data_IF_358522461357
#
_entry.id   IF_358522461357
#
_cell.length_a   1.000
_cell.length_b   1.000
_cell.length_c   1.000
_cell.angle_alpha   90.00
_cell.angle_beta   90.00
_cell.angle_gamma   90.00
#
_symmetry.space_group_name_H-M   'P 1'
#
loop_
_entity.id
_entity.type
_entity.pdbx_description
1 polymer ?
#
# COMPACT_ATOMS: atom_id res chain seq x y z
N UNK A 1 11.89 18.24 12.20
CA UNK A 1 11.68 17.06 10.89
C UNK A 1 11.11 16.39 11.79
N UNK A 2 10.44 15.20 10.85
CA UNK A 2 9.44 14.17 11.23
C UNK A 2 10.23 13.11 11.99
N UNK A 3 11.42 12.67 11.21
CA UNK A 3 12.38 11.67 11.69
C UNK A 3 12.82 12.15 13.27
N UNK A 4 13.09 13.55 13.05
CA UNK A 4 13.67 13.87 14.42
C UNK A 4 12.74 14.08 15.79
N UNK A 5 11.09 13.74 15.48
CA UNK A 5 10.35 13.97 16.16
C UNK A 5 9.98 13.14 17.04
N UNK A 6 9.76 12.16 15.85
CA UNK A 6 8.76 10.51 15.90
C UNK A 6 10.35 9.24 17.05
N UNK A 7 11.82 9.90 16.53
CA UNK A 7 12.66 9.13 17.38
C UNK A 7 12.67 9.37 18.91
N UNK A 8 12.29 10.76 19.43
CA UNK A 8 12.21 11.29 21.10
C UNK A 8 11.07 9.82 21.64
N UNK A 9 10.45 9.14 20.87
CA UNK A 9 9.30 8.41 21.32
C UNK A 9 9.80 6.70 20.92
N UNK A 10 10.66 6.65 19.92
CA UNK A 10 10.93 5.28 19.62
C UNK A 10 12.30 4.93 19.31
N UNK A 11 13.05 3.85 19.08
CA UNK A 11 14.31 3.69 18.39
C UNK A 11 13.29 2.64 16.84
N UNK A 12 13.83 3.03 15.65
CA UNK A 12 13.38 2.31 14.65
C UNK A 12 14.80 1.68 14.26
N UNK A 13 14.25 0.36 13.70
CA UNK A 13 15.16 -0.55 12.86
C UNK A 13 15.56 0.07 11.47
N UNK A 14 16.22 -0.56 11.12
CA UNK A 14 16.72 -0.59 9.24
C UNK A 14 15.99 -1.10 8.43
N UNK A 15 14.55 -1.26 8.56
CA UNK A 15 13.99 -1.92 7.53
C UNK A 15 13.69 -1.82 6.14
N UNK A 16 13.64 -1.53 4.94
CA UNK A 16 13.94 -1.14 4.01
C UNK A 16 12.88 -1.93 3.15
N UNK A 17 11.60 -1.21 3.21
CA UNK A 17 10.63 -2.37 2.24
C UNK A 17 11.13 -2.46 0.41
N UNK A 18 11.34 -3.51 0.65
CA UNK A 18 11.19 -4.33 -0.79
C UNK A 18 10.00 -5.10 -1.11
N UNK A 19 9.24 -4.67 -1.72
CA UNK A 19 8.22 -5.78 -1.87
C UNK A 19 8.61 -6.62 -3.05
N UNK A 20 7.88 -7.96 -2.77
CA UNK A 20 7.56 -8.56 -4.46
C UNK A 20 6.24 -8.65 -5.74
N UNK A 21 6.18 -8.64 -6.55
CA UNK A 21 4.86 -8.92 -7.20
C UNK A 21 5.07 -10.35 -7.90
N UNK A 22 4.08 -11.61 -7.01
CA UNK A 22 3.69 -12.93 -7.75
C UNK A 22 2.63 -12.55 -8.84
N UNK A 23 3.11 -13.00 -10.44
CA UNK A 23 1.94 -13.14 -11.60
C UNK A 23 2.34 -14.42 -11.82
N UNK A 24 1.25 -15.57 -11.69
CA UNK A 24 0.79 -16.25 -12.08
C UNK A 24 2.12 -17.83 -11.81
N UNK A 25 2.86 -17.46 -10.97
CA UNK A 25 4.20 -17.95 -10.34
C UNK A 25 5.38 -17.24 -10.66
N UNK A 26 5.41 -16.40 -11.41
CA UNK A 26 6.50 -15.39 -12.05
C UNK A 26 7.02 -14.09 -10.83
N UNK A 27 7.84 -14.68 -10.12
CA UNK A 27 8.24 -13.29 -8.69
C UNK A 27 8.75 -11.87 -9.79
N UNK A 28 8.69 -10.91 -9.86
CA UNK A 28 9.16 -9.58 -9.54
C UNK A 28 9.37 -8.69 -8.95
N UNK A 29 10.35 -7.61 -9.15
CA UNK A 29 10.75 -6.83 -7.86
C UNK A 29 9.49 -5.80 -8.18
N UNK A 30 9.65 -5.14 -6.83
CA UNK A 30 8.42 -4.01 -6.91
C UNK A 30 9.63 -2.70 -6.58
N UNK A 31 9.96 -1.64 -6.68
CA UNK A 31 8.85 -0.92 -7.29
C UNK A 31 9.39 -1.09 -8.94
N UNK A 32 8.59 -1.03 -10.04
CA UNK A 32 9.15 -1.08 -11.13
C UNK A 32 10.65 -0.90 -11.70
N UNK A 33 11.43 -1.11 -11.30
CA UNK A 33 12.55 -1.25 -11.71
C UNK A 33 13.55 -2.21 -12.57
N UNK A 34 14.96 -2.10 -13.14
CA UNK A 34 15.60 -2.80 -13.60
C UNK A 34 15.89 -3.89 -13.52
N UNK A 35 15.40 -4.81 -11.89
CA UNK A 35 15.04 -6.09 -11.99
C UNK A 35 14.02 -6.72 -12.66
N UNK A 36 12.95 -5.88 -12.58
CA UNK A 36 11.34 -6.24 -12.96
C UNK A 36 11.62 -5.97 -14.79
N UNK A 37 12.20 -4.94 -15.42
CA UNK A 37 12.34 -4.74 -16.34
C UNK A 37 13.43 -6.19 -16.97
N UNK A 38 14.47 -6.30 -16.75
CA UNK A 38 15.60 -7.53 -16.87
C UNK A 38 14.72 -8.71 -17.14
N UNK A 39 13.77 -9.20 -16.26
CA UNK A 39 12.72 -10.33 -15.81
C UNK A 39 11.97 -10.39 -17.19
N UNK A 40 11.43 -9.42 -16.88
CA UNK A 40 10.27 -9.58 -18.15
C UNK A 40 10.71 -9.80 -19.69
N UNK A 41 11.72 -8.92 -20.24
CA UNK A 41 12.00 -8.88 -21.20
C UNK A 41 13.53 -9.09 -21.49
N UNK A 42 14.11 -9.86 -21.04
CA UNK A 42 15.49 -10.15 -20.78
C UNK A 42 16.52 -9.78 -21.04
N UNK A 43 16.45 -7.73 -20.99
CA UNK A 43 17.45 -7.10 -21.33
C UNK A 43 18.21 -6.86 -20.54
N UNK A 44 18.99 -5.95 -20.33
CA UNK A 44 20.38 -5.50 -19.61
C UNK A 44 20.70 -3.68 -19.28
N UNK A 45 20.22 -3.04 -20.09
CA UNK A 45 20.33 -1.82 -20.19
C UNK A 45 19.03 -0.81 -20.19
N UNK A 46 19.41 0.07 -19.38
CA UNK A 46 17.92 1.40 -19.36
C UNK A 46 17.32 1.90 -20.46
N UNK A 47 18.78 2.30 -21.33
CA UNK A 47 18.03 2.01 -22.81
C UNK A 47 17.08 1.15 -23.50
N UNK A 48 17.49 -0.19 -23.53
CA UNK A 48 16.75 -1.40 -23.90
C UNK A 48 15.01 -1.00 -23.28
N UNK A 49 15.10 -0.82 -22.03
CA UNK A 49 14.16 -0.49 -21.19
C UNK A 49 12.62 0.42 -21.47
N UNK A 50 13.89 1.90 -21.82
CA UNK A 50 12.97 2.92 -22.40
C UNK A 50 12.76 2.76 -23.87
N UNK A 51 13.31 2.16 -24.35
CA UNK A 51 12.90 1.89 -26.00
C UNK A 51 11.67 1.00 -25.73
N UNK A 52 11.60 -0.43 -25.62
CA UNK A 52 10.72 -0.91 -25.44
C UNK A 52 9.55 0.03 -24.49
N UNK A 53 9.65 0.45 -23.38
CA UNK A 53 8.69 1.48 -22.82
C UNK A 53 7.76 2.48 -23.88
N UNK A 54 8.92 3.08 -24.48
CA UNK A 54 8.35 3.92 -25.16
C UNK A 54 7.85 3.24 -26.96
N UNK A 55 8.12 2.22 -27.47
CA UNK A 55 7.12 1.37 -28.53
C UNK A 55 6.02 1.40 -27.27
N UNK A 56 5.44 0.65 -26.70
CA UNK A 56 4.06 -0.14 -25.92
C UNK A 56 3.23 1.41 -25.50
N UNK A 57 4.04 2.46 -25.13
CA UNK A 57 3.00 3.71 -24.87
C UNK A 57 2.87 4.04 -26.12
N UNK A 58 3.37 4.22 -27.46
CA UNK A 58 2.95 4.81 -28.49
C UNK A 58 1.57 5.01 -29.39
N UNK A 59 0.35 3.88 -28.14
CA UNK A 59 -0.64 3.54 -28.58
C UNK A 59 -1.67 4.84 -27.98
N UNK A 60 -0.57 5.64 -26.95
CA UNK A 60 -1.57 6.64 -25.96
C UNK A 60 -1.08 7.76 -26.69
N UNK A 61 -1.89 8.10 -27.28
CA UNK A 61 -1.36 9.80 -28.23
C UNK A 61 -2.10 10.87 -27.97
N UNK A 62 -2.53 10.52 -26.44
CA UNK A 62 -3.27 12.11 -26.24
C UNK A 62 -3.25 12.26 -24.47
N UNK A 63 -3.57 12.95 -23.69
CA UNK A 63 -3.44 13.04 -22.45
C UNK A 63 -4.64 11.57 -21.89
N UNK A 64 -4.31 10.84 -20.94
CA UNK A 64 -4.30 9.59 -20.43
C UNK A 64 -5.82 10.09 -19.39
N UNK A 65 -6.71 9.24 -20.50
CA UNK A 65 -8.29 10.03 -19.93
C UNK A 65 -8.86 8.65 -17.77
N UNK A 66 -8.09 7.66 -18.11
CA UNK A 66 -8.49 6.50 -17.22
C UNK A 66 -6.91 6.39 -16.72
N UNK A 67 -7.07 5.34 -15.72
CA UNK A 67 -5.84 5.23 -14.93
C UNK A 67 -4.95 3.85 -16.03
N UNK A 68 -5.80 3.10 -16.89
CA UNK A 68 -5.31 2.14 -18.08
C UNK A 68 -4.58 2.79 -18.64
N UNK A 69 -5.23 3.73 -19.57
CA UNK A 69 -3.91 4.80 -20.26
C UNK A 69 -2.78 5.20 -19.25
N UNK A 70 -2.94 5.91 -18.22
CA UNK A 70 -2.37 6.70 -17.35
C UNK A 70 -0.63 5.53 -17.26
N UNK A 71 -1.26 4.20 -16.58
CA UNK A 71 -0.06 2.78 -16.42
C UNK A 71 0.68 2.70 -17.87
N UNK A 72 -0.18 2.61 -19.05
CA UNK A 72 0.75 2.31 -20.26
C UNK A 72 1.56 3.54 -20.68
N UNK A 73 1.28 4.67 -20.44
CA UNK A 73 1.83 5.70 -20.67
C UNK A 73 3.47 6.21 -19.81
N UNK A 74 3.35 5.03 -18.51
CA UNK A 74 4.19 5.17 -17.84
C UNK A 74 4.93 4.01 -17.62
N UNK A 75 4.51 2.63 -17.91
CA UNK A 75 5.38 1.33 -17.77
C UNK A 75 4.86 0.56 -18.93
N UNK A 76 4.43 1.18 -20.28
CA UNK A 76 4.34 0.07 -21.19
C UNK A 76 2.98 -1.07 -20.83
N UNK A 77 2.33 -1.46 -21.67
CA UNK A 77 1.40 -2.45 -22.20
C UNK A 77 1.83 -3.91 -21.19
N UNK A 78 2.90 -4.58 -21.34
CA UNK A 78 3.19 -5.75 -20.65
C UNK A 78 3.64 -5.72 -19.09
N UNK A 79 4.15 -4.59 -18.52
CA UNK A 79 3.77 -4.13 -17.05
C UNK A 79 2.60 -4.16 -16.49
N UNK A 80 1.90 -2.85 -17.72
CA UNK A 80 -0.01 -2.65 -17.06
C UNK A 80 -0.95 -4.09 -17.27
N UNK A 81 -0.37 -4.77 -18.09
CA UNK A 81 -1.44 -6.10 -17.98
C UNK A 81 -0.86 -7.35 -16.90
N UNK A 82 0.65 -7.48 -16.62
CA UNK A 82 0.86 -8.50 -15.57
C UNK A 82 1.11 -8.27 -14.39
N UNK A 83 0.87 -6.67 -13.97
CA UNK A 83 1.51 -6.14 -12.47
C UNK A 83 0.40 -5.22 -12.15
N UNK A 84 -0.35 -4.61 -13.19
CA UNK A 84 -1.23 -3.50 -11.98
C UNK A 84 -2.31 -3.96 -12.29
N UNK A 85 -3.17 -4.04 -13.69
CA UNK A 85 -4.48 -4.47 -13.75
C UNK A 85 -4.88 -5.36 -12.79
N UNK A 86 -5.12 -6.25 -12.74
CA UNK A 86 -5.70 -7.21 -12.19
C UNK A 86 -5.23 -6.77 -10.30
N UNK A 87 -4.41 -6.50 -9.83
CA UNK A 87 -4.18 -6.00 -8.75
C UNK A 87 -5.04 -4.74 -8.16
N UNK A 88 -4.92 -4.19 -9.46
CA UNK A 88 -5.75 -2.69 -8.90
C UNK A 88 -7.19 -2.91 -9.16
N UNK A 89 -7.89 -3.58 -10.10
CA UNK A 89 -9.18 -3.92 -10.39
C UNK A 89 -9.72 -5.08 -9.23
N UNK A 90 -9.11 -5.83 -8.78
CA UNK A 90 -9.40 -6.50 -7.34
C UNK A 90 -9.28 -5.43 -6.14
N UNK A 91 -8.54 -4.17 -5.82
CA UNK A 91 -8.71 -3.52 -5.26
C UNK A 91 -9.31 -2.24 -5.37
N UNK A 92 -9.32 -1.70 -6.12
CA UNK A 92 -11.21 -0.90 -6.54
C UNK A 92 -12.37 -1.77 -6.82
N UNK A 93 -12.55 -2.69 -7.51
CA UNK A 93 -13.60 -2.94 -7.35
C UNK A 93 -14.47 -3.16 -8.77
N UNK A 94 -13.36 -1.99 -9.38
CA UNK A 94 -13.75 -1.53 -10.85
C UNK A 94 -12.58 -2.11 -11.75
N UNK A 95 -13.04 -1.76 -12.91
CA UNK A 95 -12.20 -1.81 -14.34
C UNK A 95 -11.05 -0.48 -14.09
N UNK A 96 -9.62 -0.69 -14.20
CA UNK A 96 -8.71 0.61 -14.65
C UNK A 96 -9.36 1.58 -15.34
N UNK A 97 -10.18 1.38 -16.27
CA UNK A 97 -10.97 2.01 -17.76
C UNK A 97 -12.14 2.97 -16.77
N UNK A 98 -12.74 2.52 -15.96
CA UNK A 98 -13.95 3.61 -14.88
C UNK A 98 -12.81 4.10 -14.17
N UNK A 99 -11.20 3.84 -13.76
CA UNK A 99 -11.08 4.64 -12.20
C UNK A 99 -9.81 5.83 -12.92
N UNK A 100 -9.96 6.86 -12.21
CA UNK A 100 -9.09 8.12 -12.48
C UNK A 100 -7.62 7.92 -12.78
N UNK A 101 -7.33 9.18 -13.69
CA UNK A 101 -5.84 8.61 -14.33
C UNK A 101 -4.75 9.05 -12.96
N UNK A 102 -5.53 9.76 -12.12
CA UNK A 102 -4.55 10.14 -10.94
C UNK A 102 -4.01 9.45 -10.04
N UNK A 103 -5.12 8.44 -9.98
CA UNK A 103 -4.69 7.13 -9.01
C UNK A 103 -3.04 6.27 -9.29
N UNK A 104 -2.96 6.70 -10.55
CA UNK A 104 -1.64 5.70 -10.42
C UNK A 104 -0.05 7.12 -10.84
N UNK A 105 -0.72 7.88 -11.05
CA UNK A 105 0.21 9.24 -11.47
C UNK A 105 1.47 8.83 -10.59
N UNK A 106 1.31 8.82 -9.99
CA UNK A 106 3.08 8.69 -9.02
C UNK A 106 3.67 7.50 -8.65
N UNK A 107 3.44 6.32 -9.88
CA UNK A 107 3.71 5.02 -9.87
C UNK A 107 4.94 5.54 -9.76
N UNK A 108 6.09 4.62 -9.08
CA UNK A 108 7.47 4.64 -9.08
C UNK A 108 8.49 4.22 -10.53
N UNK A 109 8.98 4.46 -11.24
CA UNK A 109 9.45 3.84 -12.55
C UNK A 109 11.17 4.24 -12.44
N UNK A 110 11.57 3.21 -12.03
CA UNK A 110 13.17 3.48 -11.81
C UNK A 110 14.08 3.08 -12.87
N UNK A 111 15.14 3.63 -13.69
CA UNK A 111 16.15 2.76 -14.66
C UNK A 111 17.18 2.32 -13.74
N UNK A 112 17.12 2.10 -12.56
CA UNK A 112 18.29 1.49 -11.82
C UNK A 112 17.56 0.39 -11.10
N UNK A 113 19.09 -0.98 -10.43
CA UNK A 113 18.54 -2.06 -9.66
C UNK A 113 18.50 -1.66 -8.13
N UNK A 114 17.83 -0.70 -8.13
CA UNK A 114 17.15 -0.13 -6.75
C UNK A 114 15.69 -0.72 -6.15
N UNK A 115 15.66 -2.17 -5.22
CA UNK A 115 14.89 -2.86 -4.83
C UNK A 115 13.95 -1.78 -3.97
N UNK A 116 14.81 -0.51 -3.52
CA UNK A 116 14.19 0.49 -2.39
C UNK A 116 12.53 0.71 -2.47
N UNK A 117 11.57 0.06 -1.95
CA UNK A 117 10.20 0.64 -2.40
C UNK A 117 9.88 2.52 -2.54
N UNK A 118 10.45 3.06 -1.31
CA UNK A 118 10.32 4.19 -1.12
C UNK A 118 11.39 5.22 -1.42
N UNK A 119 11.43 6.36 -1.56
CA UNK A 119 12.19 6.98 -2.12
C UNK A 119 13.19 7.85 -0.51
N UNK A 120 12.39 8.01 0.19
CA UNK A 120 12.91 8.78 1.49
C UNK A 120 13.78 8.31 2.54
N UNK A 121 14.91 9.20 2.57
CA UNK A 121 16.28 9.06 3.53
C UNK A 121 16.37 8.08 4.46
N UNK A 122 15.13 8.50 5.60
CA UNK A 122 15.06 7.73 6.37
C UNK A 122 13.48 6.67 6.72
N UNK A 123 13.83 5.37 6.49
CA UNK A 123 13.27 4.72 6.92
C UNK A 123 12.83 3.50 8.13
N UNK A 124 12.27 2.74 8.57
CA UNK A 124 12.26 2.09 9.52
C UNK A 124 10.95 1.82 10.28
N UNK A 125 11.01 0.91 11.18
CA UNK A 125 10.06 0.02 11.73
C UNK A 125 10.04 0.79 13.29
N UNK A 126 9.47 0.92 14.05
CA UNK A 126 9.35 1.31 15.26
C UNK A 126 9.27 -0.08 16.23
N UNK A 127 10.97 -0.07 17.20
CA UNK A 127 11.04 -1.02 17.79
C UNK A 127 10.10 -1.25 19.07
N UNK A 128 9.07 -3.00 18.92
CA UNK A 128 8.42 -2.59 20.17
C UNK A 128 7.00 -2.21 19.57
N UNK A 129 6.70 -1.91 18.76
CA UNK A 129 5.48 -1.82 17.43
C UNK A 129 4.82 -0.06 17.85
N UNK A 130 4.14 -0.03 16.69
CA UNK A 130 3.23 1.64 17.10
C UNK A 130 2.79 2.06 17.81
N UNK A 131 2.49 0.89 18.67
CA UNK A 131 1.54 1.19 19.96
C UNK A 131 2.28 1.89 20.95
N UNK A 132 3.41 1.00 21.30
CA UNK A 132 3.89 1.50 22.50
C UNK A 132 4.87 2.92 21.89
N UNK A 133 5.04 3.04 20.52
CA UNK A 133 5.61 4.57 20.06
C UNK A 133 3.96 5.35 20.90
N UNK A 134 3.09 5.24 19.92
CA UNK A 134 2.14 6.50 20.38
C UNK A 134 1.31 6.67 21.60
N UNK A 135 1.69 5.44 22.24
CA UNK A 135 1.16 6.08 24.04
C UNK A 135 2.34 6.59 24.45
N UNK A 136 3.76 6.71 24.18
CA UNK A 136 4.99 7.69 24.62
C UNK A 136 4.50 9.10 24.27
N UNK A 137 4.12 8.94 22.70
CA UNK A 137 3.90 10.41 22.09
C UNK A 137 2.13 11.07 22.83
N UNK A 138 1.59 10.10 23.60
CA UNK A 138 0.17 10.44 24.65
C UNK A 138 0.89 10.78 26.02
N UNK A 139 1.79 10.39 26.11
CA UNK A 139 2.08 11.04 27.51
C UNK A 139 1.68 12.34 28.40
N UNK A 140 0.85 12.08 29.12
CA UNK A 140 0.46 13.47 29.80
C UNK A 140 -1.16 14.11 29.03
N UNK A 141 -1.52 13.14 27.76
CA UNK A 141 -2.80 13.51 27.49
C UNK A 141 -3.80 12.43 28.38
N UNK A 142 -4.70 12.91 28.41
CA UNK A 142 -5.81 12.67 28.57
C UNK A 142 -6.40 11.66 27.38
N UNK A 143 -6.79 10.40 27.20
CA UNK A 143 -6.99 9.67 26.10
C UNK A 143 -8.52 8.94 26.61
N UNK A 144 -9.04 8.62 26.09
CA UNK A 144 -10.60 7.92 26.23
C UNK A 144 -10.75 6.75 25.03
N UNK A 145 -11.08 5.79 25.42
CA UNK A 145 -11.01 4.79 24.73
C UNK A 145 -12.52 3.89 24.79
N UNK A 146 -12.82 3.32 23.30
CA UNK A 146 -14.33 2.88 23.15
C UNK A 146 -15.53 4.12 23.31
N UNK A 147 -14.67 5.62 23.03
CA UNK A 147 -16.08 6.76 22.43
C UNK A 147 -16.43 6.94 21.20
N UNK A 148 -17.16 6.65 20.93
CA UNK A 148 -18.00 7.19 19.81
C UNK A 148 -17.97 8.99 19.50
N UNK A 149 -17.41 9.32 19.05
CA UNK A 149 -17.57 11.12 19.27
C UNK A 149 -18.87 11.88 18.98
N UNK A 150 -19.51 11.30 17.62
CA UNK A 150 -20.56 11.48 17.08
C UNK A 150 -21.70 11.38 17.69
N UNK A 151 -21.71 10.13 18.53
CA UNK A 151 -22.82 10.29 19.50
C UNK A 151 -23.19 10.92 21.05
N UNK A 152 -21.83 11.85 21.00
CA UNK A 152 -21.90 12.53 22.16
C UNK A 152 -20.82 13.84 22.51
N UNK A 153 -21.59 14.40 20.98
CA UNK A 153 -20.95 15.22 20.07
C UNK A 153 -21.08 16.49 21.07
N UNK A 154 -22.42 17.07 20.98
CA UNK A 154 -22.68 17.95 21.85
C UNK A 154 -21.76 18.03 23.24
N UNK A 155 -21.33 17.25 23.96
CA UNK A 155 -20.89 16.94 25.39
C UNK A 155 -19.66 17.53 25.31
N UNK A 156 -18.67 16.50 24.12
CA UNK A 156 -17.53 16.73 24.00
C UNK A 156 -16.89 18.30 23.51
N UNK A 157 -18.42 18.47 22.20
CA UNK A 157 -17.68 20.33 21.83
C UNK A 157 -18.06 21.72 23.02
N UNK A 158 -18.39 20.99 24.08
CA UNK A 158 -18.51 22.02 25.11
C UNK A 158 -17.16 21.60 25.96
N UNK A 159 -16.49 20.97 26.09
CA UNK A 159 -15.14 20.53 27.08
C UNK A 159 -13.97 21.60 26.20
N UNK A 160 -14.19 21.77 25.33
CA UNK A 160 -13.23 21.87 24.26
C UNK A 160 -13.34 23.15 23.38
N UNK A 161 -11.71 24.30 23.01
CA UNK A 161 -11.96 25.42 22.26
C UNK A 161 -12.28 24.67 20.80
N UNK A 162 -11.50 23.53 20.17
CA UNK A 162 -11.27 23.06 18.93
C UNK A 162 -11.17 21.65 19.09
N UNK A 163 -11.77 20.76 17.95
CA UNK A 163 -12.03 20.02 17.45
C UNK A 163 -11.28 19.31 15.66
N UNK A 164 -10.04 18.12 16.27
CA UNK A 164 -9.79 17.98 15.48
C UNK A 164 -10.65 16.46 14.89
N UNK A 165 -11.46 16.43 13.85
CA UNK A 165 -11.90 15.07 13.78
C UNK A 165 -11.57 14.50 12.21
N UNK A 166 -11.09 12.92 12.69
CA UNK A 166 -10.14 12.09 11.83
C UNK A 166 -10.81 11.04 11.18
N UNK A 167 -12.68 10.84 11.35
CA UNK A 167 -13.40 10.18 10.90
C UNK A 167 -13.72 10.11 9.60
N UNK A 168 -14.99 9.29 9.60
CA UNK A 168 -15.53 9.55 7.84
C UNK A 168 -16.04 10.97 7.68
N UNK A 169 -15.85 11.88 6.78
CA UNK A 169 -15.95 13.41 6.57
C UNK A 169 -17.70 13.49 6.94
N UNK A 170 -18.30 12.22 5.78
CA UNK A 170 -19.69 12.09 5.59
C UNK A 170 -20.54 11.56 6.51
N UNK A 171 -19.89 11.06 7.70
CA UNK A 171 -20.81 10.54 9.19
C UNK A 171 -20.84 12.05 9.80
N UNK A 172 -19.92 12.86 9.78
CA UNK A 172 -19.47 13.91 10.84
C UNK A 172 -20.70 14.81 10.55
N UNK A 173 -21.15 14.60 8.93
CA UNK A 173 -22.32 15.54 8.45
C UNK A 173 -23.54 14.72 8.70
N UNK A 174 -23.55 13.23 9.16
CA UNK A 174 -25.21 12.66 9.37
C UNK A 174 -25.39 12.66 7.81
N UNK A 175 -24.43 11.99 6.97
CA UNK A 175 -24.28 12.10 5.10
C UNK A 175 -25.36 13.17 4.56
N UNK A 176 -25.52 14.27 5.12
CA UNK A 176 -26.74 15.29 4.72
C UNK A 176 -26.42 15.62 3.08
N UNK A 177 -25.22 15.34 2.72
CA UNK A 177 -24.50 15.58 1.15
C UNK A 177 -24.57 14.08 0.57
N UNK A 178 -24.87 12.79 1.12
CA UNK A 178 -25.11 11.84 0.39
C UNK A 178 -23.37 11.03 1.27
N UNK A 179 -23.68 9.78 0.77
CA UNK A 179 -22.24 8.30 1.72
C UNK A 179 -21.41 8.81 0.74
N UNK A 180 -19.86 9.10 0.98
CA UNK A 180 -19.05 8.20 0.16
C UNK A 180 -18.48 7.22 0.30
N UNK A 181 -18.32 6.65 -1.20
CA UNK A 181 -17.45 5.10 -1.40
C UNK A 181 -16.33 5.21 -0.57
N UNK A 182 -16.39 4.08 0.14
CA UNK A 182 -15.26 3.15 0.65
C UNK A 182 -14.48 2.19 -0.14
N UNK A 183 -13.68 1.78 -0.21
CA UNK A 183 -13.04 0.31 -0.34
C UNK A 183 -12.74 -0.12 1.34
N UNK A 184 -13.28 -1.18 1.68
CA UNK A 184 -12.86 -1.75 3.23
C UNK A 184 -11.83 -3.37 3.07
N UNK A 185 -11.28 -3.52 3.49
CA UNK A 185 -9.95 -4.43 3.93
C UNK A 185 -10.84 -5.72 4.87
N UNK A 186 -10.71 -6.97 4.60
CA UNK A 186 -10.70 -7.91 5.33
C UNK A 186 -9.30 -8.87 5.15
N UNK A 187 -8.65 -9.14 6.32
CA UNK A 187 -7.81 -10.22 7.05
C UNK A 187 -7.90 -11.48 7.62
N UNK A 188 -7.37 -12.22 6.81
CA UNK A 188 -6.65 -13.68 7.46
C UNK A 188 -5.54 -14.00 7.64
N UNK A 189 -5.71 -14.09 9.15
CA UNK A 189 -4.43 -14.10 9.55
C UNK A 189 -3.81 -15.98 10.05
N UNK A 190 -3.35 -16.63 9.81
CA UNK A 190 -2.62 -18.01 9.76
C UNK A 190 -1.43 -18.05 10.65
N UNK A 191 -0.94 -18.96 11.63
CA UNK A 191 0.11 -19.28 12.01
C UNK A 191 0.86 -20.54 11.71
N UNK A 192 2.04 -20.36 11.01
CA UNK A 192 2.63 -21.69 9.75
C UNK A 192 3.39 -22.03 10.92
N UNK A 193 4.23 -23.54 10.79
CA UNK A 193 5.23 -23.84 11.65
C UNK A 193 6.24 -24.49 10.69
N UNK A 194 6.54 -23.20 10.60
CA UNK A 194 7.63 -22.75 9.28
C UNK A 194 8.50 -21.22 9.96
N UNK A 195 10.02 -21.92 9.81
CA UNK A 195 10.61 -20.45 10.10
C UNK A 195 10.58 -19.15 9.00
N UNK A 196 10.65 -19.48 7.90
CA UNK A 196 10.24 -18.81 6.15
C UNK A 196 9.61 -18.87 5.71
N UNK A 197 8.45 -18.27 5.30
CA UNK A 197 7.12 -19.11 4.15
C UNK A 197 7.41 -18.18 2.84
N UNK A 198 7.68 -17.04 2.97
CA UNK A 198 7.85 -16.13 1.40
C UNK A 198 9.25 -15.82 1.21
N UNK A 199 9.84 -15.42 2.20
CA UNK A 199 11.37 -14.98 2.32
C UNK A 199 11.16 -13.17 1.89
N UNK A 200 10.44 -12.65 2.10
CA UNK A 200 10.21 -11.38 2.49
C UNK A 200 8.90 -10.82 2.92
N UNK A 201 8.56 -9.50 3.75
CA UNK A 201 7.84 -9.30 4.21
C UNK A 201 6.58 -8.97 3.44
N UNK A 202 6.07 -8.68 2.24
CA UNK A 202 5.54 -8.38 1.07
C UNK A 202 5.41 -9.07 0.12
N UNK A 203 4.14 -10.04 -0.38
CA UNK A 203 4.27 -10.28 -1.90
C UNK A 203 2.71 -10.16 -2.31
N UNK A 204 2.64 -9.04 -3.31
CA UNK A 204 1.67 -8.81 -3.81
C UNK A 204 1.34 -10.12 -5.06
N UNK A 205 0.08 -10.48 -5.19
CA UNK A 205 -0.56 -11.38 -6.13
C UNK A 205 -1.14 -10.33 -7.52
N UNK A 206 -0.68 -10.41 -8.70
CA UNK A 206 -1.02 -9.50 -8.96
C UNK A 206 -2.50 -9.90 -10.45
N UNK A 207 -2.31 -11.18 -10.69
CA UNK A 207 -3.34 -11.75 -11.09
C UNK A 207 -4.46 -11.25 -10.69
N UNK A 208 -6.09 -11.52 -11.33
CA UNK A 208 -7.30 -10.97 -11.16
C UNK A 208 -7.92 -12.62 -10.36
N UNK A 209 -7.23 -13.68 -10.94
CA UNK A 209 -8.13 -14.90 -10.55
C UNK A 209 -7.94 -15.43 -9.15
N UNK A 210 -6.99 -14.70 -8.53
CA UNK A 210 -6.44 -14.80 -7.01
C UNK A 210 -7.27 -13.93 -6.34
N UNK A 211 -7.83 -13.87 -5.01
CA UNK A 211 -9.07 -13.19 -4.51
C UNK A 211 -8.30 -11.74 -3.03
N UNK A 212 -7.26 -12.60 -3.08
CA UNK A 212 -6.33 -11.83 -1.81
C UNK A 212 -5.29 -10.52 -2.82
N UNK A 213 -5.24 -9.43 -2.56
CA UNK A 213 -4.06 -8.75 -3.37
C UNK A 213 -2.63 -8.98 -2.77
N UNK A 214 -2.71 -9.02 -1.64
CA UNK A 214 -1.24 -9.42 -0.67
C UNK A 214 -1.29 -10.28 0.36
N UNK A 215 -0.12 -11.10 0.10
CA UNK A 215 0.34 -12.29 2.05
C UNK A 215 1.10 -11.44 2.49
N UNK A 216 1.37 -10.98 3.78
CA UNK A 216 2.13 -10.42 4.39
C UNK A 216 2.84 -11.26 5.63
N UNK A 217 4.28 -11.31 5.31
CA UNK A 217 4.86 -12.16 6.68
C UNK A 217 5.58 -11.09 7.50
N UNK A 218 4.81 -11.07 8.95
CA UNK A 218 5.15 -9.79 9.63
C UNK A 218 6.16 -10.17 10.05
N UNK A 219 7.53 -11.63 10.38
CA UNK A 219 8.68 -11.27 11.11
C UNK A 219 9.43 -10.24 10.43
N UNK A 220 9.56 -10.35 9.09
CA UNK A 220 10.18 -10.17 8.35
C UNK A 220 10.12 -7.87 8.71
N UNK A 221 9.17 -7.37 8.98
CA UNK A 221 9.63 -6.23 9.75
C UNK A 221 10.56 -5.90 10.30
N UNK A 222 10.31 -7.20 11.37
CA UNK A 222 11.65 -6.81 12.82
C UNK A 222 12.43 -7.52 12.78
N UNK A 223 12.55 -8.19 11.70
CA UNK A 223 13.91 -9.57 11.36
C UNK A 223 13.69 -10.63 11.98
N UNK A 224 13.06 -10.84 12.53
CA UNK A 224 12.32 -11.68 13.52
C UNK A 224 13.19 -13.64 12.94
N UNK A 225 13.27 -14.04 14.02
CA UNK A 225 14.51 -15.05 13.44
C UNK A 225 13.33 -16.84 14.55
N UNK A 226 12.18 -16.32 14.67
CA UNK A 226 10.91 -17.53 15.59
C UNK A 226 11.15 -18.58 14.40
N UNK A 227 11.03 -19.68 14.55
CA UNK A 227 10.96 -21.28 14.26
C UNK A 227 9.73 -21.53 13.63
N UNK A 228 8.56 -20.41 14.15
CA UNK A 228 7.20 -20.19 13.78
C UNK A 228 7.03 -18.63 12.86
N UNK A 229 5.85 -18.79 11.82
CA UNK A 229 5.94 -17.30 10.90
C UNK A 229 4.23 -17.42 10.98
N UNK A 230 4.18 -16.10 11.08
CA UNK A 230 2.35 -15.72 11.26
C UNK A 230 2.41 -14.81 9.76
N UNK A 231 1.40 -15.32 8.64
CA UNK A 231 0.85 -14.99 7.51
C UNK A 231 -0.32 -14.08 7.12
N UNK A 232 -0.51 -12.89 6.82
CA UNK A 232 -2.18 -12.30 6.64
C UNK A 232 -2.37 -12.52 5.27
N UNK A 233 -3.33 -12.67 4.74
CA UNK A 233 -3.87 -12.43 3.72
C UNK A 233 -4.73 -11.24 3.65
N UNK A 234 -4.58 -10.33 2.69
CA UNK A 234 -5.40 -8.85 2.69
C UNK A 234 -6.31 -9.06 1.12
N UNK A 235 -7.48 -9.10 1.30
CA UNK A 235 -9.14 -9.70 0.73
C UNK A 235 -9.39 -8.00 0.85
N UNK A 236 -9.40 -7.35 0.04
CA UNK A 236 -10.21 -6.20 -0.52
C UNK A 236 -11.75 -6.47 -0.47
N UNK A 237 -12.72 -5.30 0.19
CA UNK A 237 -14.58 -5.74 0.16
C UNK A 237 -14.57 -4.25 0.11
N UNK A 238 -16.32 -4.82 -0.72
CA UNK A 238 -17.17 -3.75 -0.10
C UNK A 238 -16.84 -3.22 1.29
N UNK A 239 -17.21 -1.73 1.28
CA UNK A 239 -17.62 -1.39 2.53
C UNK A 239 -18.85 -0.84 2.34
N UNK A 240 -19.25 -1.17 3.72
CA UNK A 240 -21.04 -0.71 3.84
C UNK A 240 -21.20 -0.14 5.33
N UNK A 241 -22.19 1.13 5.29
CA UNK A 241 -21.99 1.90 6.74
C UNK A 241 -22.32 0.57 7.71
N UNK A 242 -21.72 1.50 8.84
CA UNK A 242 -21.90 0.32 10.39
C UNK A 242 -20.72 -0.79 10.23
N UNK A 243 -19.67 -1.01 9.57
CA UNK A 243 -18.62 -1.68 9.45
C UNK A 243 -17.37 -1.22 9.36
#
# INVERSE_FOLDING_TARGET
>A
HVWDYVNQFAEFNHYVNSPVANYKGEMYNLPFNMNTFSKMWNIRTPKEAQDIITKQRAAITSEPKNLEEQAISLVGTDIYEKLIKGYTEKQWGRKCTELPAFIIKRLPVRYTYDNNYFNDRFQGIPMGGYTKMIERMLEGIEVRLGVDFLKYRDEYEALVDKIIYTGPIDEYFGYSEGILEYRGLHFETERLEEENYQGVAVVNYTEGEIPYTRIIEHKHFEFGTQSVTYVTKEYPKDWKIGE
#
